data_IF_765036352704
#
_entry.id   IF_765036352704
#
_cell.length_a   1.000
_cell.length_b   1.000
_cell.length_c   1.000
_cell.angle_alpha   90.00
_cell.angle_beta   90.00
_cell.angle_gamma   90.00
#
_symmetry.space_group_name_H-M   'P 1'
#
loop_
_entity.id
_entity.type
_entity.pdbx_description
1 polymer ?
#
# COMPACT_ATOMS: atom_id res chain seq x y z
N UNK A 1 -17.11 -2.95 -12.99
CA UNK A 1 -16.70 -3.73 -11.74
C UNK A 1 -16.42 -3.12 -10.60
N UNK A 2 -16.88 -3.36 -9.56
CA UNK A 2 -16.95 -2.59 -8.14
C UNK A 2 -15.45 -3.46 -7.91
N UNK A 3 -14.53 -1.89 -7.43
CA UNK A 3 -13.45 -1.66 -6.56
C UNK A 3 -13.90 -2.22 -5.25
N UNK A 4 -13.75 -3.42 -4.77
CA UNK A 4 -13.76 -3.97 -3.18
C UNK A 4 -12.31 -3.14 -2.70
N UNK A 5 -12.85 -2.27 -1.25
CA UNK A 5 -11.90 -1.57 -0.23
C UNK A 5 -11.24 -2.81 0.68
N UNK A 6 -10.31 -2.72 0.93
CA UNK A 6 -9.35 -3.66 1.89
C UNK A 6 -9.83 -3.57 2.94
N UNK A 7 -10.00 -3.89 4.08
CA UNK A 7 -10.42 -4.15 5.66
C UNK A 7 -9.38 -3.05 6.07
N UNK A 8 -8.02 -3.30 6.07
CA UNK A 8 -7.07 -2.24 6.82
C UNK A 8 -7.25 -0.83 6.14
N UNK A 9 -7.89 -0.19 5.15
CA UNK A 9 -8.22 0.71 4.74
C UNK A 9 -8.95 1.51 5.39
N UNK A 10 -10.42 0.54 5.39
CA UNK A 10 -11.49 1.24 6.97
C UNK A 10 -10.50 1.34 7.84
N UNK A 11 -9.69 0.77 8.66
CA UNK A 11 -9.58 1.52 9.76
C UNK A 11 -8.50 2.39 9.66
N UNK A 12 -7.87 2.71 9.27
CA UNK A 12 -6.80 3.75 8.14
C UNK A 12 -7.07 5.14 9.05
N UNK A 13 -6.54 5.67 9.53
CA UNK A 13 -7.14 6.58 10.78
C UNK A 13 -7.81 7.08 11.59
N UNK A 14 -8.71 5.79 11.82
CA UNK A 14 -9.87 5.79 13.08
C UNK A 14 -8.78 5.01 14.10
N UNK A 15 -8.68 3.76 14.21
CA UNK A 15 -8.05 2.97 14.97
C UNK A 15 -6.26 2.79 14.51
N UNK A 16 -6.09 2.56 13.22
CA UNK A 16 -5.09 2.34 12.69
C UNK A 16 -4.11 3.99 12.47
N UNK A 17 -3.13 4.01 13.34
CA UNK A 17 -2.32 5.42 13.30
C UNK A 17 -1.01 4.99 12.64
N UNK A 18 -0.73 5.78 11.70
CA UNK A 18 0.24 5.14 10.88
C UNK A 18 1.49 6.39 10.38
N UNK A 19 2.56 5.95 10.79
CA UNK A 19 3.74 6.29 9.82
C UNK A 19 4.43 5.77 8.40
N UNK A 20 4.78 6.43 7.38
CA UNK A 20 4.98 6.14 6.44
C UNK A 20 6.22 6.58 5.64
N UNK A 21 7.12 5.72 5.33
CA UNK A 21 8.53 6.68 5.02
C UNK A 21 8.95 5.98 3.44
N UNK A 22 9.20 7.36 2.61
CA UNK A 22 9.69 6.92 1.25
C UNK A 22 8.45 6.43 0.15
N UNK A 23 7.71 6.46 0.95
CA UNK A 23 6.56 5.96 -0.56
C UNK A 23 6.41 6.94 -1.59
N UNK A 24 5.80 6.09 -3.00
CA UNK A 24 5.54 7.11 -4.08
C UNK A 24 4.70 8.40 -3.52
N UNK A 25 4.54 9.44 -4.05
CA UNK A 25 3.30 10.54 -3.90
C UNK A 25 2.45 9.82 -3.97
N UNK A 26 2.13 9.49 -5.11
CA UNK A 26 0.48 9.12 -5.50
C UNK A 26 -0.08 8.10 -4.76
N UNK A 27 0.63 7.23 -4.08
CA UNK A 27 0.06 6.73 -3.00
C UNK A 27 -0.26 7.48 -1.71
N UNK A 28 1.10 7.86 -0.92
CA UNK A 28 0.73 8.95 -0.10
C UNK A 28 -0.17 9.90 0.37
N UNK A 29 -0.59 10.62 -0.86
CA UNK A 29 -2.28 11.28 -1.46
C UNK A 29 -3.14 10.05 -1.50
N UNK A 30 -3.31 9.25 -2.13
CA UNK A 30 -4.35 8.67 -1.68
C UNK A 30 -4.40 7.83 -0.29
N UNK A 31 -3.94 7.37 0.14
CA UNK A 31 -3.63 7.18 1.74
C UNK A 31 -3.69 8.01 2.22
N UNK A 32 -3.45 9.48 2.62
CA UNK A 32 -4.03 10.46 3.05
C UNK A 32 -5.20 10.99 2.88
N UNK A 33 -5.83 10.65 1.66
CA UNK A 33 -7.49 10.93 1.87
C UNK A 33 -8.27 9.88 2.53
N UNK A 34 -7.69 8.32 2.21
CA UNK A 34 -8.70 7.20 2.88
C UNK A 34 -8.91 7.62 4.58
N UNK A 35 -7.13 8.22 4.98
CA UNK A 35 -7.44 8.64 6.48
C UNK A 35 -8.33 9.91 6.93
N UNK A 36 -8.21 10.61 5.78
CA UNK A 36 -9.36 11.67 5.99
C UNK A 36 -10.63 11.70 6.03
N UNK A 37 -11.23 10.72 5.15
CA UNK A 37 -12.23 9.97 4.72
C UNK A 37 -12.74 9.39 5.75
N UNK A 38 -12.12 8.57 6.70
CA UNK A 38 -12.34 7.81 7.72
C UNK A 38 -12.48 8.21 9.36
N UNK A 39 -11.56 9.97 9.31
CA UNK A 39 -12.22 10.63 10.64
C UNK A 39 -13.02 11.64 10.15
N UNK A 40 -13.68 12.03 9.03
CA UNK A 40 -14.17 13.06 9.34
C UNK A 40 -15.39 12.90 9.11
N UNK A 41 -16.01 12.09 9.05
CA UNK A 41 -16.89 11.59 10.14
C UNK A 41 -17.51 11.95 10.84
N UNK A 42 -16.84 11.95 12.01
CA UNK A 42 -16.84 11.97 13.51
C UNK A 42 -15.83 13.84 13.68
N UNK A 43 -15.04 13.46 13.20
CA UNK A 43 -13.76 14.96 13.95
C UNK A 43 -13.71 15.87 12.00
N UNK A 44 -13.20 17.16 12.59
CA UNK A 44 -12.40 18.23 11.85
C UNK A 44 -10.64 17.44 11.82
N UNK A 45 -10.54 17.49 10.02
CA UNK A 45 -9.33 16.96 10.14
C UNK A 45 -8.38 18.02 8.99
N UNK A 46 -7.06 18.19 10.16
CA UNK A 46 -6.02 18.85 8.91
C UNK A 46 -5.59 18.52 8.40
N UNK A 47 -5.43 18.64 7.03
CA UNK A 47 -4.30 18.53 6.18
C UNK A 47 -3.17 18.83 5.58
N UNK A 48 -1.71 18.76 6.00
CA UNK A 48 -0.86 19.23 5.50
C UNK A 48 -0.20 18.81 4.09
N UNK A 49 -0.21 20.09 3.36
CA UNK A 49 0.23 19.87 1.73
C UNK A 49 0.84 20.90 1.48
N UNK A 50 2.32 20.51 0.76
CA UNK A 50 3.21 21.83 0.92
C UNK A 50 3.05 22.45 -0.35
N UNK A 51 2.36 22.44 -1.28
CA UNK A 51 1.61 22.78 -2.33
C UNK A 51 0.22 22.86 -2.98
N UNK A 52 0.20 23.59 -3.51
CA UNK A 52 -1.53 24.01 -4.21
C UNK A 52 -1.76 22.54 -5.30
N UNK A 53 -0.47 22.17 -5.90
CA UNK A 53 -0.74 21.15 -6.53
C UNK A 53 -1.36 19.77 -6.13
N UNK A 54 -0.61 19.78 -4.82
CA UNK A 54 -1.10 18.98 -3.75
C UNK A 54 -2.28 18.53 -3.28
N UNK A 55 -2.59 20.02 -2.69
CA UNK A 55 -4.07 20.25 -2.41
C UNK A 55 -5.22 19.76 -3.65
N UNK A 56 -5.06 20.85 -4.56
CA UNK A 56 -5.73 20.13 -5.73
C UNK A 56 -6.07 18.36 -6.33
N UNK A 57 -4.97 17.90 -6.05
CA UNK A 57 -4.65 16.28 -6.15
C UNK A 57 -5.59 15.48 -5.15
N UNK A 58 -5.27 15.97 -3.55
CA UNK A 58 -6.15 15.63 -2.60
C UNK A 58 -7.72 16.14 -2.86
N UNK A 59 -7.91 16.87 -2.97
CA UNK A 59 -9.64 17.68 -3.12
C UNK A 59 -10.35 17.05 -4.29
N UNK A 60 -9.41 16.41 -5.64
CA UNK A 60 -10.28 15.65 -6.60
C UNK A 60 -10.39 14.08 -6.27
N UNK A 61 -8.98 13.64 -5.38
CA UNK A 61 -9.05 12.22 -4.84
C UNK A 61 -10.42 12.15 -3.96
N UNK A 62 -10.72 13.11 -3.18
CA UNK A 62 -11.49 13.61 -1.46
C UNK A 62 -13.29 13.08 -2.43
N UNK A 63 -13.07 13.87 -3.77
CA UNK A 63 -14.47 13.87 -4.29
C UNK A 63 -14.74 12.59 -4.65
N UNK A 64 -14.16 11.82 -5.59
CA UNK A 64 -13.98 10.53 -5.93
C UNK A 64 -14.37 9.93 -4.63
N UNK A 65 -13.84 9.97 -3.32
CA UNK A 65 -14.23 8.96 -2.09
C UNK A 65 -15.03 9.24 -1.29
N UNK A 66 -15.93 10.79 -1.86
CA UNK A 66 -16.91 10.76 -0.93
C UNK A 66 -16.55 11.76 0.49
N UNK A 67 -15.59 12.07 0.09
CA UNK A 67 -14.99 13.08 1.91
C UNK A 67 -15.72 14.38 1.92
N UNK A 68 -16.35 14.51 2.90
CA UNK A 68 -17.18 16.02 3.49
C UNK A 68 -15.94 16.53 3.57
N UNK A 69 -15.15 17.26 2.45
CA UNK A 69 -14.70 18.58 2.44
C UNK A 69 -15.03 19.75 3.38
N UNK A 70 -16.51 20.48 3.93
CA UNK A 70 -16.50 20.87 4.94
C UNK A 70 -15.56 20.68 6.51
N UNK A 71 -15.37 19.06 6.48
CA UNK A 71 -14.55 19.35 7.78
C UNK A 71 -12.99 18.89 7.75
N UNK A 72 -12.37 19.04 6.21
CA UNK A 72 -11.19 19.13 5.64
C UNK A 72 -10.37 20.33 6.27
N UNK A 73 -9.01 21.19 6.87
CA UNK A 73 -8.61 22.32 6.57
C UNK A 73 -7.25 22.44 6.03
N UNK A 74 -7.08 22.59 5.04
CA UNK A 74 -5.91 22.52 4.37
C UNK A 74 -4.96 23.54 5.12
N UNK A 75 -3.81 23.39 5.15
CA UNK A 75 -2.05 23.95 5.86
C UNK A 75 -1.46 23.74 4.99
N UNK A 76 -0.54 24.81 4.65
CA UNK A 76 1.00 25.03 4.31
C UNK A 76 2.24 24.98 5.82
N UNK A 77 1.60 25.25 6.70
CA UNK A 77 2.67 25.01 8.29
C UNK A 77 1.79 23.85 8.67
N UNK A 78 2.42 22.47 8.97
CA UNK A 78 2.23 21.65 9.50
C UNK A 78 1.72 21.83 11.21
N UNK A 79 2.54 23.09 11.68
CA UNK A 79 2.02 23.59 13.30
C UNK A 79 0.67 24.30 13.63
N UNK A 80 0.29 24.84 12.23
CA UNK A 80 -1.28 24.82 12.14
C UNK A 80 -2.14 24.50 12.65
N UNK A 81 -1.84 22.98 12.70
CA UNK A 81 -2.56 22.13 12.80
C UNK A 81 -2.54 21.77 14.52
N UNK A 82 -1.78 22.77 15.08
CA UNK A 82 -1.60 22.57 16.85
C UNK A 82 -3.07 22.09 17.14
N UNK A 83 -3.61 21.59 18.17
CA UNK A 83 -5.29 21.24 18.32
C UNK A 83 -5.97 20.94 18.31
N UNK A 84 -5.79 20.35 16.63
CA UNK A 84 -6.77 20.00 15.91
C UNK A 84 -6.47 18.08 16.67
N UNK A 85 -7.89 17.76 16.19
CA UNK A 85 -8.28 16.43 16.94
C UNK A 85 -7.45 15.07 15.94
N UNK A 86 -7.43 15.14 14.93
CA UNK A 86 -6.63 14.78 13.84
C UNK A 86 -5.94 15.18 12.61
N UNK A 87 -4.45 14.83 12.65
CA UNK A 87 -3.99 15.54 11.37
C UNK A 87 -3.26 14.52 10.48
N UNK A 88 -2.80 15.04 9.42
CA UNK A 88 -2.51 14.16 8.19
C UNK A 88 -1.33 14.42 7.63
N UNK A 89 0.11 14.39 7.96
CA UNK A 89 0.69 14.85 6.95
C UNK A 89 1.09 14.25 5.85
N UNK A 90 1.45 14.96 4.87
CA UNK A 90 2.81 14.75 3.87
C UNK A 90 3.57 15.80 4.16
N UNK A 91 4.73 15.21 4.77
CA UNK A 91 5.81 16.49 5.02
C UNK A 91 6.97 16.05 3.94
N UNK A 92 8.00 17.11 3.56
CA UNK A 92 9.49 16.75 3.18
C UNK A 92 10.10 17.44 4.42
N UNK A 93 10.11 17.86 5.35
CA UNK A 93 10.59 18.71 6.38
C UNK A 93 10.39 17.88 8.02
N UNK A 94 10.80 18.53 9.00
CA UNK A 94 10.70 18.51 10.12
C UNK A 94 9.55 18.14 10.85
N UNK A 95 9.48 17.17 11.54
CA UNK A 95 8.36 16.84 11.59
C UNK A 95 8.26 17.63 13.52
N UNK A 96 6.37 18.26 13.56
CA UNK A 96 6.10 18.41 15.18
C UNK A 96 6.23 17.36 15.44
N UNK A 97 6.51 17.71 16.73
CA UNK A 97 5.96 16.35 18.15
C UNK A 97 4.98 16.68 18.45
N UNK A 98 4.35 18.06 19.04
CA UNK A 98 3.00 18.32 19.65
C UNK A 98 1.86 18.04 18.84
N UNK A 99 1.77 17.42 17.75
CA UNK A 99 0.32 17.19 16.91
C UNK A 99 0.05 15.48 17.04
N UNK A 100 -1.43 15.62 17.16
CA UNK A 100 -2.49 14.44 16.65
C UNK A 100 -2.21 13.93 15.83
N UNK A 101 -1.04 12.83 15.36
CA UNK A 101 -0.88 12.71 13.91
C UNK A 101 -2.30 11.27 14.25
N UNK A 102 -2.95 11.41 13.36
CA UNK A 102 -3.47 9.84 12.25
C UNK A 102 -2.64 9.44 11.16
N UNK A 103 -1.98 10.20 10.21
CA UNK A 103 -1.30 9.39 9.26
C UNK A 103 -0.11 10.54 9.15
N UNK A 104 1.35 10.11 9.28
CA UNK A 104 2.37 10.78 8.78
C UNK A 104 3.38 10.49 7.79
N UNK A 105 3.35 10.75 6.70
CA UNK A 105 4.37 10.70 6.09
C UNK A 105 5.50 11.59 6.33
N UNK A 106 6.33 10.79 6.29
CA UNK A 106 7.81 11.91 6.22
C UNK A 106 9.19 10.96 5.65
N UNK A 107 10.00 12.06 5.35
CA UNK A 107 11.63 10.98 5.31
C UNK A 107 12.03 10.51 6.08
N UNK A 108 11.99 10.77 7.17
CA UNK A 108 12.99 10.72 8.45
C UNK A 108 11.93 11.55 9.36
N UNK A 109 11.36 10.50 10.56
CA UNK A 109 10.95 10.97 12.04
C UNK A 109 11.35 10.62 12.88
N UNK A 110 12.50 11.48 14.03
CA UNK A 110 13.03 11.09 14.95
C UNK A 110 11.97 11.06 16.03
N UNK A 111 12.54 10.07 16.89
CA UNK A 111 11.19 9.76 18.32
C UNK A 111 10.06 9.01 17.85
N UNK A 112 9.75 8.92 16.68
CA UNK A 112 8.34 7.99 16.46
C UNK A 112 7.54 6.98 17.46
N UNK A 113 8.31 6.60 18.08
CA UNK A 113 7.90 5.74 19.91
C UNK A 113 7.25 6.22 20.18
N UNK A 114 7.45 7.73 20.30
CA UNK A 114 6.63 8.69 21.33
C UNK A 114 5.36 8.94 20.75
N UNK A 115 5.21 8.94 19.32
CA UNK A 115 3.92 9.31 18.39
C UNK A 115 2.85 8.23 18.13
N UNK A 116 2.99 7.01 19.27
CA UNK A 116 2.17 5.90 19.13
C UNK A 116 1.88 5.77 17.69
N UNK A 117 2.77 6.07 16.73
CA UNK A 117 2.23 5.57 15.41
C UNK A 117 2.97 4.09 14.67
N UNK A 118 1.86 3.39 14.37
CA UNK A 118 2.37 2.07 13.37
C UNK A 118 3.51 2.15 12.24
N UNK A 119 4.55 1.63 11.76
CA UNK A 119 5.67 1.60 10.52
C UNK A 119 4.55 0.63 9.71
N UNK A 120 4.20 1.71 8.04
CA UNK A 120 4.03 1.38 7.42
C UNK A 120 4.90 0.73 6.86
N UNK A 121 5.33 -0.08 6.02
CA UNK A 121 5.74 -0.24 4.93
C UNK A 121 5.56 -0.60 3.71
N UNK A 122 5.44 -0.24 2.21
CA UNK A 122 5.35 -0.35 1.46
C UNK A 122 6.04 -0.98 0.35
N UNK A 123 5.98 -2.27 -0.32
CA UNK A 123 7.07 -2.89 -1.07
C UNK A 123 5.98 -3.29 -2.52
N UNK A 124 6.28 -2.31 -3.67
CA UNK A 124 5.97 -2.39 -4.79
C UNK A 124 5.96 -3.51 -5.58
N UNK A 125 5.05 -4.23 -6.20
CA UNK A 125 5.21 -5.77 -6.91
C UNK A 125 4.89 -5.82 -8.17
N UNK A 126 4.70 -4.56 -8.64
CA UNK A 126 4.78 -4.48 -9.91
C UNK A 126 3.82 -3.17 -10.51
N UNK A 127 3.25 -2.47 -11.71
CA UNK A 127 2.51 -1.33 -11.94
C UNK A 127 1.26 -1.46 -11.22
N UNK A 128 1.41 -0.42 -10.64
CA UNK A 128 0.14 -0.09 -9.68
C UNK A 128 -0.42 -1.26 -8.91
N UNK A 129 0.89 -2.26 -8.58
CA UNK A 129 0.23 -3.05 -7.46
C UNK A 129 1.34 -3.35 -6.31
N UNK A 130 0.87 -3.16 -5.00
CA UNK A 130 1.58 -2.90 -3.89
C UNK A 130 0.86 -3.89 -2.74
N UNK A 131 1.83 -3.74 -1.75
CA UNK A 131 1.86 -4.84 -0.64
C UNK A 131 2.07 -3.65 0.55
N UNK A 132 0.86 -3.96 1.07
CA UNK A 132 1.05 -2.87 2.46
C UNK A 132 1.74 -3.74 3.75
N UNK A 133 2.53 -3.61 4.16
CA UNK A 133 2.46 -4.33 5.88
C UNK A 133 2.48 -3.33 6.98
N UNK A 134 2.13 -3.47 8.06
CA UNK A 134 1.93 -2.82 9.25
C UNK A 134 1.48 -3.59 10.56
N UNK A 135 2.20 -3.38 11.61
CA UNK A 135 1.79 -4.35 12.76
C UNK A 135 1.45 -5.55 12.50
N UNK A 136 2.50 -6.39 12.01
CA UNK A 136 2.13 -7.80 11.60
C UNK A 136 1.49 -8.28 10.42
N UNK A 137 0.24 -7.44 10.12
CA UNK A 137 -0.50 -7.30 8.96
C UNK A 137 0.09 -7.23 7.93
N UNK A 138 -0.47 -7.69 7.03
CA UNK A 138 0.09 -7.47 5.30
C UNK A 138 -1.25 -7.54 4.21
N UNK A 139 -1.33 -6.84 3.24
CA UNK A 139 -2.18 -6.45 2.62
C UNK A 139 -1.33 -6.06 1.08
N UNK A 140 -2.43 -7.36 -0.26
CA UNK A 140 -1.83 -6.41 -1.25
C UNK A 140 -3.29 -5.69 -1.72
N UNK A 141 -2.76 -4.73 -2.19
CA UNK A 141 -3.45 -3.29 -3.56
C UNK A 141 -3.11 -3.25 -4.37
N UNK A 142 -4.36 -3.31 -5.42
CA UNK A 142 -3.96 -2.54 -6.47
C UNK A 142 -4.57 -0.91 -6.55
N UNK A 143 -4.04 -0.28 -7.30
CA UNK A 143 -4.17 1.11 -7.39
C UNK A 143 -4.93 1.41 -8.69
N UNK A 144 -6.05 1.52 -8.76
CA UNK A 144 -7.17 2.21 -10.44
C UNK A 144 -7.79 3.30 -9.84
N UNK A 145 -7.77 4.06 -10.80
CA UNK A 145 -8.14 5.67 -10.38
C UNK A 145 -8.41 6.39 -9.37
N UNK A 146 -6.96 5.96 -8.64
CA UNK A 146 -6.70 6.90 -7.11
C UNK A 146 -7.74 5.89 -6.12
N UNK A 147 -8.25 4.61 -6.40
CA UNK A 147 -8.39 4.01 -5.08
C UNK A 147 -7.67 2.98 -4.93
N UNK A 148 -7.50 2.35 -4.00
CA UNK A 148 -6.78 0.87 -3.79
C UNK A 148 -7.96 0.11 -3.37
N UNK A 149 -7.44 -0.97 -4.18
CA UNK A 149 -9.03 -2.24 -4.58
C UNK A 149 -7.99 -3.68 -3.61
N UNK A 150 -8.85 -4.49 -3.38
CA UNK A 150 -8.58 -5.70 -3.10
C UNK A 150 -8.04 -6.30 -4.79
N UNK A 151 -7.18 -6.77 -4.86
CA UNK A 151 -6.99 -7.21 -6.01
C UNK A 151 -8.12 -8.35 -6.75
N UNK A 152 -8.54 -7.91 -8.10
CA UNK A 152 -9.63 -8.38 -8.21
C UNK A 152 -9.26 -9.57 -9.45
N UNK A 153 -8.03 -9.52 -9.77
CA UNK A 153 -7.25 -11.09 -10.23
C UNK A 153 -6.52 -11.65 -9.43
N UNK A 154 -6.12 -12.59 -9.75
CA UNK A 154 -5.14 -13.42 -8.55
C UNK A 154 -4.10 -12.70 -9.03
N UNK A 155 -3.29 -12.03 -8.25
CA UNK A 155 -2.08 -10.95 -8.81
C UNK A 155 -1.14 -12.31 -9.35
N UNK A 156 -0.14 -11.64 -10.32
CA UNK A 156 0.57 -12.41 -11.24
C UNK A 156 1.73 -13.71 -10.41
N UNK A 157 2.06 -12.91 -9.61
CA UNK A 157 2.39 -13.77 -8.57
C UNK A 157 1.61 -14.90 -7.51
N UNK A 158 0.92 -14.80 -7.29
CA UNK A 158 -0.28 -15.63 -6.46
C UNK A 158 -0.17 -16.31 -7.49
N UNK A 159 -0.67 -16.39 -8.55
CA UNK A 159 -1.36 -16.93 -9.97
C UNK A 159 0.12 -18.27 -10.71
N UNK A 160 1.15 -17.50 -10.31
CA UNK A 160 2.56 -18.24 -10.74
C UNK A 160 2.70 -19.07 -9.38
N UNK A 161 2.42 -18.78 -8.20
CA UNK A 161 2.70 -19.22 -6.94
C UNK A 161 1.64 -21.01 -6.79
N UNK A 162 0.53 -20.52 -7.34
CA UNK A 162 -0.75 -21.61 -7.07
C UNK A 162 -0.60 -22.51 -8.53
N UNK A 163 -0.31 -22.09 -9.36
CA UNK A 163 -0.02 -22.81 -10.76
C UNK A 163 1.22 -24.18 -10.20
N UNK A 164 2.20 -23.38 -9.72
CA UNK A 164 3.59 -24.05 -9.11
C UNK A 164 3.18 -25.12 -7.97
N UNK A 165 1.97 -24.36 -7.19
CA UNK A 165 1.71 -25.86 -6.10
C UNK A 165 1.23 -26.27 -6.37
N UNK A 166 0.04 -26.07 -7.15
CA UNK A 166 -0.76 -27.39 -7.97
C UNK A 166 0.28 -28.53 -8.65
N UNK A 167 1.07 -28.02 -9.91
CA UNK A 167 1.83 -29.07 -10.08
C UNK A 167 3.08 -29.54 -9.47
N UNK A 168 3.43 -29.49 -8.21
CA UNK A 168 4.32 -30.19 -7.26
C UNK A 168 3.47 -30.73 -6.97
N UNK A 169 2.62 -30.50 -5.81
CA UNK A 169 1.39 -31.51 -5.50
C UNK A 169 1.06 -32.71 -6.18
N UNK A 170 0.86 -31.92 -7.77
CA UNK A 170 0.68 -33.66 -8.70
C UNK A 170 2.16 -34.44 -9.19
N UNK A 171 2.56 -33.31 -9.33
CA UNK A 171 4.63 -34.16 -10.11
C UNK A 171 5.35 -34.11 -9.17
N UNK A 172 5.61 -33.40 -7.88
CA UNK A 172 6.49 -33.58 -6.98
C UNK A 172 7.58 -32.32 -7.33
N UNK A 173 8.45 -32.40 -6.78
CA UNK A 173 9.35 -31.15 -6.98
C UNK A 173 9.71 -30.69 -8.21
N UNK A 174 9.45 -29.44 -8.97
CA UNK A 174 9.66 -29.89 -10.33
C UNK A 174 11.27 -29.12 -10.66
N UNK A 175 11.56 -29.35 -11.66
CA UNK A 175 13.51 -28.80 -12.01
C UNK A 175 12.78 -27.27 -12.13
N UNK A 176 13.69 -25.63 -12.42
CA UNK A 176 12.96 -24.57 -12.46
C UNK A 176 12.56 -24.92 -14.31
N UNK A 177 13.47 -25.78 -14.88
CA UNK A 177 13.06 -25.38 -16.15
C UNK A 177 11.73 -26.21 -16.63
N UNK A 178 11.18 -27.08 -15.98
CA UNK A 178 9.87 -27.80 -16.60
C UNK A 178 8.89 -26.42 -15.47
N UNK A 179 9.37 -25.86 -14.59
CA UNK A 179 7.96 -25.10 -13.91
C UNK A 179 8.41 -23.67 -15.05
N UNK A 180 9.24 -23.34 -15.64
CA UNK A 180 9.46 -22.24 -16.61
C UNK A 180 8.51 -22.67 -17.68
N UNK A 181 8.28 -23.91 -18.28
CA UNK A 181 7.54 -24.52 -19.55
C UNK A 181 6.44 -24.09 -18.93
N UNK A 182 6.15 -24.98 -18.15
CA UNK A 182 4.72 -25.05 -17.47
C UNK A 182 4.07 -23.57 -17.31
N UNK A 183 4.71 -22.41 -16.72
CA UNK A 183 4.35 -21.49 -16.58
C UNK A 183 4.05 -20.30 -17.91
N UNK A 184 4.87 -20.80 -19.01
CA UNK A 184 4.90 -20.08 -20.03
C UNK A 184 3.69 -20.52 -21.03
N UNK A 185 3.36 -21.79 -20.93
CA UNK A 185 1.69 -22.26 -21.54
C UNK A 185 0.64 -22.12 -21.13
N UNK A 186 0.64 -21.87 -19.55
CA UNK A 186 -0.33 -21.06 -18.59
C UNK A 186 -0.78 -20.16 -18.71
N UNK A 187 0.40 -18.72 -18.90
CA UNK A 187 0.37 -17.20 -18.75
C UNK A 187 0.55 -17.00 -19.94
N UNK A 188 0.76 -18.08 -21.09
CA UNK A 188 1.77 -17.49 -22.49
C UNK A 188 2.59 -16.60 -22.76
N UNK A 189 3.18 -16.56 -21.58
CA UNK A 189 4.19 -15.81 -21.63
C UNK A 189 5.88 -16.53 -22.29
N UNK A 190 6.88 -15.69 -22.47
CA UNK A 190 8.13 -16.55 -22.73
C UNK A 190 8.46 -17.11 -21.70
N UNK A 191 9.33 -18.68 -21.78
CA UNK A 191 10.12 -19.14 -20.54
C UNK A 191 11.15 -18.03 -19.53
N UNK A 192 11.86 -17.13 -20.72
CA UNK A 192 12.66 -16.12 -20.02
C UNK A 192 11.59 -14.89 -18.90
N UNK A 193 10.65 -15.02 -19.69
CA UNK A 193 9.39 -14.20 -18.34
C UNK A 193 9.40 -14.97 -17.25
N UNK A 194 8.88 -16.48 -17.76
CA UNK A 194 8.33 -17.37 -16.62
C UNK A 194 9.41 -17.87 -15.59
N UNK A 195 10.76 -17.79 -16.22
CA UNK A 195 11.70 -17.85 -15.04
C UNK A 195 12.19 -16.54 -14.32
N UNK A 196 11.81 -15.48 -14.41
CA UNK A 196 11.70 -14.30 -13.89
C UNK A 196 10.76 -14.00 -12.67
N UNK A 197 9.50 -14.55 -13.13
CA UNK A 197 8.33 -14.58 -12.35
C UNK A 197 8.47 -15.92 -11.46
N UNK A 198 8.75 -16.86 -11.34
CA UNK A 198 9.50 -17.83 -10.28
C UNK A 198 10.18 -17.41 -9.64
N UNK A 199 11.26 -16.30 -10.17
CA UNK A 199 12.09 -16.09 -8.85
C UNK A 199 11.54 -14.70 -8.06
N UNK A 200 10.62 -14.01 -8.85
CA UNK A 200 9.90 -13.03 -7.91
C UNK A 200 8.60 -13.59 -6.86
N UNK A 201 7.84 -14.56 -7.62
CA UNK A 201 7.40 -15.27 -6.60
C UNK A 201 8.08 -15.76 -5.10
N UNK A 202 9.21 -16.65 -5.88
CA UNK A 202 10.53 -16.77 -4.27
C UNK A 202 11.18 -15.94 -3.96
N UNK A 203 11.20 -14.70 -4.37
CA UNK A 203 12.26 -13.61 -3.42
C UNK A 203 10.45 -13.02 -2.70
N UNK A 204 9.27 -13.08 -2.76
CA UNK A 204 8.29 -12.67 -2.25
C UNK A 204 7.50 -13.52 -1.11
N UNK A 205 8.34 -14.93 -0.95
CA UNK A 205 7.95 -16.05 -0.32
C UNK A 205 7.24 -16.89 -0.12
N UNK A 206 6.35 -16.84 -1.68
CA UNK A 206 5.33 -17.85 -1.77
C UNK A 206 5.53 -18.98 -2.11
N UNK A 207 6.97 -19.07 -2.98
CA UNK A 207 7.45 -20.60 -2.85
C UNK A 207 8.35 -20.32 -2.38
N UNK A 208 9.42 -21.71 -2.43
CA UNK A 208 10.97 -22.15 -2.16
C UNK A 208 11.51 -22.45 -4.13
N UNK A 209 12.97 -22.51 -3.99
CA UNK A 209 13.57 -22.47 -5.16
C UNK A 209 14.78 -23.40 -4.49
N UNK A 210 15.25 -24.18 -4.21
CA UNK A 210 16.01 -24.90 -3.68
C UNK A 210 17.15 -25.95 -4.84
N UNK A 211 18.27 -25.71 -4.73
CA UNK A 211 19.03 -26.28 -5.83
C UNK A 211 18.72 -26.44 -7.45
N UNK A 212 18.11 -25.50 -7.70
CA UNK A 212 17.55 -25.38 -8.91
C UNK A 212 15.78 -26.03 -8.72
N UNK A 213 15.60 -26.34 -8.07
CA UNK A 213 14.03 -27.04 -7.93
C UNK A 213 12.88 -26.16 -7.32
N UNK A 214 11.86 -25.92 -7.90
CA UNK A 214 10.60 -25.20 -7.32
C UNK A 214 9.93 -26.49 -5.78
N UNK A 215 9.77 -25.84 -4.80
CA UNK A 215 9.73 -26.34 -3.67
C UNK A 215 8.38 -25.49 -3.03
N UNK A 216 7.43 -26.91 -2.21
CA UNK A 216 6.61 -25.54 -1.04
C UNK A 216 7.58 -24.57 0.31
#
# INVERSE_FOLDING_TARGET
MECREPTLLEELGTTLRIYAQRIPRRLAVILAVYSARNIARSEVVCIHAPDEKTIEAIEELMRVHGVPIDRVVFVRDPTACKGMPAVVILNKGRVPQELDYRMLVAPEARGLHKLGLARLTVQPLGEAVYRLKVGGRSMLVTERDGRLCEPQEEPMLSRVAKLLEEAVREYGPLKLGEAAQLLAGELGVTRTEARRLIYEAARAGLIRVDDGYVTL
#
